data_IF_124927177316
#
_entry.id   IF_124927177316
#
_cell.length_a   1.000
_cell.length_b   1.000
_cell.length_c   1.000
_cell.angle_alpha   90.00
_cell.angle_beta   90.00
_cell.angle_gamma   90.00
#
_symmetry.space_group_name_H-M   'P 1'
#
loop_
_entity.id
_entity.type
_entity.pdbx_description
1 polymer ?
#
# COMPACT_ATOMS: atom_id res chain seq x y z
N UNK A 1 -8.73 3.64 4.29
CA UNK A 1 -7.55 3.64 5.65
C UNK A 1 -7.01 4.19 6.62
N UNK A 2 -7.82 5.00 7.00
CA UNK A 2 -8.01 5.64 8.54
C UNK A 2 -8.17 5.13 9.29
N UNK A 3 -9.50 4.53 9.09
CA UNK A 3 -10.10 3.35 9.98
C UNK A 3 -8.86 2.44 10.46
N UNK A 4 -8.27 1.90 9.32
CA UNK A 4 -7.36 0.43 9.53
C UNK A 4 -6.29 0.98 9.86
N UNK A 5 -5.57 2.17 10.22
CA UNK A 5 -5.05 2.98 11.12
C UNK A 5 -5.06 2.91 12.55
N UNK A 6 -6.23 2.83 12.68
CA UNK A 6 -7.31 3.20 14.50
C UNK A 6 -6.99 1.24 14.78
N UNK A 7 -7.55 0.63 13.75
CA UNK A 7 -7.23 -0.72 14.25
C UNK A 7 -6.07 -1.49 14.66
N UNK A 8 -4.71 -0.92 13.89
CA UNK A 8 -3.45 -1.56 13.82
C UNK A 8 -2.40 -0.75 15.07
N UNK A 9 -2.93 0.51 15.39
CA UNK A 9 -1.92 1.18 15.54
C UNK A 9 -0.81 1.21 15.31
N UNK A 10 -0.90 1.45 13.45
CA UNK A 10 0.13 1.78 12.47
C UNK A 10 -0.11 3.02 11.67
N UNK A 11 0.69 3.74 11.17
CA UNK A 11 0.25 5.05 10.10
C UNK A 11 -0.64 3.88 8.70
N UNK A 12 -1.24 4.35 8.24
CA UNK A 12 -1.77 3.67 7.01
C UNK A 12 -1.44 3.64 5.87
N UNK A 13 -0.12 4.55 5.86
CA UNK A 13 0.88 4.38 4.86
C UNK A 13 2.04 3.06 4.84
N UNK A 14 2.53 2.97 6.33
CA UNK A 14 2.92 2.08 6.84
C UNK A 14 2.21 0.13 7.32
N UNK A 15 0.84 0.50 7.15
CA UNK A 15 0.41 -0.84 7.11
C UNK A 15 0.33 -1.43 5.61
N UNK A 16 -0.10 -0.52 5.17
CA UNK A 16 0.01 -0.53 3.46
C UNK A 16 1.16 -1.07 3.15
N UNK A 17 2.05 -0.24 3.09
CA UNK A 17 3.30 -1.02 2.59
C UNK A 17 4.25 -2.17 3.26
N UNK A 18 3.81 -2.10 4.25
CA UNK A 18 4.01 -4.14 5.28
C UNK A 18 3.36 -5.48 4.58
N UNK A 19 2.15 -5.13 4.25
CA UNK A 19 0.72 -5.83 4.00
C UNK A 19 1.46 -6.21 2.22
N UNK A 20 2.14 -5.09 1.43
CA UNK A 20 2.16 -5.10 0.16
C UNK A 20 3.43 -6.26 0.28
N UNK A 21 4.67 -5.79 0.79
CA UNK A 21 5.97 -6.26 1.02
C UNK A 21 5.32 -7.79 1.59
N UNK A 22 5.43 -8.33 2.53
CA UNK A 22 4.33 -9.17 2.78
C UNK A 22 3.99 -10.48 2.37
N UNK A 23 3.12 -10.04 1.06
CA UNK A 23 2.35 -10.53 0.33
C UNK A 23 3.14 -10.95 -0.91
N UNK A 24 3.70 -9.63 -1.42
CA UNK A 24 4.38 -9.89 -3.12
C UNK A 24 5.80 -9.68 -2.68
N UNK A 25 6.49 -9.96 -1.62
CA UNK A 25 7.89 -9.66 -1.92
C UNK A 25 8.57 -8.04 -2.88
N UNK A 26 7.16 -6.95 -2.95
CA UNK A 26 7.77 -5.83 -3.44
C UNK A 26 8.16 -4.78 -1.94
N UNK A 27 8.93 -3.80 -1.98
CA UNK A 27 9.85 -3.46 -0.81
C UNK A 27 9.31 -1.75 -1.10
N UNK A 28 8.00 -1.40 -1.05
CA UNK A 28 7.73 0.34 -1.05
C UNK A 28 8.48 1.12 0.02
N UNK A 29 8.37 2.54 -0.07
CA UNK A 29 8.39 3.72 1.03
C UNK A 29 7.65 4.12 1.97
N UNK A 30 7.12 4.37 2.81
CA UNK A 30 5.89 4.72 3.09
C UNK A 30 5.90 6.46 2.81
N UNK A 31 4.40 7.31 2.80
CA UNK A 31 4.56 8.43 2.29
C UNK A 31 4.97 9.58 3.59
N UNK A 32 4.96 9.11 4.72
CA UNK A 32 4.93 9.82 5.74
C UNK A 32 6.42 10.42 6.28
N UNK A 33 7.63 9.60 5.28
CA UNK A 33 8.76 9.87 5.49
C UNK A 33 9.54 11.09 4.65
N UNK A 34 8.08 11.47 3.81
CA UNK A 34 8.48 12.54 2.86
C UNK A 34 7.51 14.07 3.15
N UNK A 35 7.00 14.03 4.40
CA UNK A 35 5.80 14.73 4.14
C UNK A 35 4.73 14.43 3.28
N UNK A 36 3.78 14.70 3.98
CA UNK A 36 2.37 14.48 3.24
C UNK A 36 1.14 15.07 3.88
N UNK A 37 0.51 15.64 3.06
CA UNK A 37 -0.75 16.43 3.32
C UNK A 37 -1.74 15.08 4.05
N UNK A 38 -2.15 16.06 4.94
CA UNK A 38 -3.14 15.52 6.34
C UNK A 38 -4.49 15.12 5.25
N UNK A 39 -4.78 13.69 5.99
CA UNK A 39 -6.18 12.85 4.86
C UNK A 39 -5.28 12.15 3.39
N UNK A 40 -4.70 12.05 3.00
CA UNK A 40 -3.80 11.81 2.01
C UNK A 40 -2.55 10.69 2.85
N UNK A 41 -2.81 9.72 1.62
CA UNK A 41 -1.73 8.29 2.16
C UNK A 41 -1.13 7.71 0.51
N UNK A 42 0.12 7.91 0.74
CA UNK A 42 1.08 7.76 -0.18
C UNK A 42 1.98 6.38 -0.46
N UNK A 43 2.58 6.15 -1.16
CA UNK A 43 4.24 5.29 -1.11
C UNK A 43 4.95 5.52 -2.44
N UNK A 44 6.22 5.62 -1.87
CA UNK A 44 6.98 5.44 -3.29
C UNK A 44 7.73 4.19 -3.64
N UNK A 45 7.70 4.15 -4.86
CA UNK A 45 8.09 2.88 -5.76
C UNK A 45 9.50 3.24 -6.48
N UNK A 46 10.38 2.38 -6.86
CA UNK A 46 11.63 2.71 -7.96
C UNK A 46 11.33 1.80 -8.83
N UNK A 47 11.40 2.41 -10.29
CA UNK A 47 11.43 2.37 -11.18
C UNK A 47 12.71 1.87 -11.86
N UNK A 48 13.66 1.46 -11.29
CA UNK A 48 14.85 1.04 -12.10
C UNK A 48 15.00 -0.75 -12.47
N UNK A 49 14.25 -1.34 -12.13
CA UNK A 49 14.08 -2.81 -12.74
C UNK A 49 13.77 -2.76 -14.29
N UNK A 50 14.52 -3.67 -15.04
CA UNK A 50 13.95 -3.67 -16.71
C UNK A 50 12.81 -3.32 -16.83
N UNK A 51 12.02 -2.83 -17.87
CA UNK A 51 10.67 -3.34 -18.24
C UNK A 51 10.41 -4.45 -18.42
N UNK A 52 10.71 -5.41 -18.72
CA UNK A 52 10.77 -6.82 -18.60
C UNK A 52 10.26 -7.61 -16.87
N UNK A 53 11.01 -6.86 -15.71
CA UNK A 53 10.76 -7.03 -14.67
C UNK A 53 9.61 -5.98 -13.85
N UNK A 54 9.45 -5.23 -14.83
CA UNK A 54 8.05 -3.79 -14.02
C UNK A 54 6.68 -4.59 -14.65
N UNK A 55 6.88 -5.03 -15.07
CA UNK A 55 5.23 -5.78 -15.99
C UNK A 55 4.51 -6.64 -14.59
N UNK A 56 5.65 -7.65 -14.27
CA UNK A 56 5.17 -8.84 -13.60
C UNK A 56 4.96 -8.13 -12.21
N UNK A 57 6.14 -6.98 -12.20
CA UNK A 57 5.77 -6.60 -10.52
C UNK A 57 4.40 -5.37 -10.49
N UNK A 58 3.89 -4.72 -11.73
CA UNK A 58 3.02 -3.90 -11.54
C UNK A 58 1.52 -4.87 -11.39
N UNK A 59 1.32 -6.28 -12.18
CA UNK A 59 0.70 -7.09 -12.26
C UNK A 59 0.17 -7.70 -10.22
N UNK A 60 1.57 -8.16 -9.95
CA UNK A 60 1.63 -8.31 -8.53
C UNK A 60 1.24 -7.03 -8.08
N UNK A 61 1.31 -5.92 -8.01
CA UNK A 61 0.95 -4.85 -6.95
C UNK A 61 -0.59 -4.46 -7.31
N UNK A 62 -1.09 -4.70 -9.03
CA UNK A 62 -2.37 -4.43 -8.76
C UNK A 62 -3.45 -5.44 -8.24
N UNK A 63 -2.92 -6.48 -8.32
CA UNK A 63 -3.49 -7.72 -7.77
C UNK A 63 -3.79 -7.56 -6.02
N UNK A 64 -2.68 -7.29 -5.34
CA UNK A 64 -2.56 -6.77 -4.22
C UNK A 64 -3.58 -5.87 -3.83
N UNK A 65 -3.13 -4.81 -4.44
CA UNK A 65 -4.03 -3.54 -4.11
C UNK A 65 -5.75 -3.66 -4.01
N UNK A 66 -6.14 -4.47 -5.40
CA UNK A 66 -7.47 -5.23 -5.15
C UNK A 66 -7.73 -5.73 -3.99
N UNK A 67 -6.96 -6.69 -3.64
CA UNK A 67 -7.63 -8.05 -2.45
C UNK A 67 -7.36 -7.37 -1.37
N UNK A 68 -6.28 -6.25 -1.15
CA UNK A 68 -6.23 -5.74 0.09
C UNK A 68 -7.40 -3.92 0.21
N UNK A 69 -7.59 -3.65 -0.95
CA UNK A 69 -9.47 -3.13 -0.71
C UNK A 69 -10.31 -3.55 -0.48
N UNK A 70 -10.41 -4.86 -0.93
CA UNK A 70 -11.48 -5.95 -1.08
C UNK A 70 -11.85 -5.97 1.03
N UNK A 71 -10.31 -6.55 1.35
CA UNK A 71 -10.23 -6.98 2.69
C UNK A 71 -10.31 -5.89 3.56
N UNK A 72 -9.74 -4.80 3.42
CA UNK A 72 -9.97 -3.66 4.06
C UNK A 72 -11.69 -2.37 4.13
N UNK A 73 -12.13 -2.52 3.02
CA UNK A 73 -12.78 -1.81 2.16
C UNK A 73 -13.96 -1.73 3.78
N UNK A 74 -14.17 -0.42 3.97
CA UNK A 74 -15.58 -0.04 5.41
C UNK A 74 -16.85 -0.69 4.50
N UNK A 75 -16.91 -1.65 5.38
CA UNK A 75 -18.60 -2.11 5.08
C UNK A 75 -19.28 -0.76 5.63
N UNK A 76 -19.83 0.29 4.98
CA UNK A 76 -20.85 0.57 6.38
C UNK A 76 -21.79 0.09 5.93
N UNK A 77 -22.32 -0.75 6.99
CA UNK A 77 -23.77 -1.52 7.46
C UNK A 77 -23.50 -0.57 8.84
N UNK A 78 -24.07 0.33 8.52
CA UNK A 78 -24.74 1.96 9.45
C UNK A 78 -24.81 2.76 9.29
#
# INVERSE_FOLDING_TARGET
>A
MSIISKRNNLNPDGFYCWQLMETTGIVPTPGENYGQKEGTYHFRLTILPSEEKIAPMYERLSKFHKEFMDKYKDNKEN
#
